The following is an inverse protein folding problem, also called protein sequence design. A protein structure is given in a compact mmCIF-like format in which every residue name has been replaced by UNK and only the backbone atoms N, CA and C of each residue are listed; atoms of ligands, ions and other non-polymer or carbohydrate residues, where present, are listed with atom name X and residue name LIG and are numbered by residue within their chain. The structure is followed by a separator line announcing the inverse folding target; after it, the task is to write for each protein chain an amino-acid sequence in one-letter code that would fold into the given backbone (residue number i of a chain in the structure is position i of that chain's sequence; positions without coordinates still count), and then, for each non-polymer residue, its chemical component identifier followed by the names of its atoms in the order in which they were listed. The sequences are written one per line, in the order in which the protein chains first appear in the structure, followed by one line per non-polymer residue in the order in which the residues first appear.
data_IF_767814575360
#
_entry.id   IF_767814575360
#
_cell.length_a   1.000
_cell.length_b   1.000
_cell.length_c   1.000
_cell.angle_alpha   90.00
_cell.angle_beta   90.00
_cell.angle_gamma   90.00
#
_symmetry.space_group_name_H-M   'P 1'
#
loop_
_entity.id
_entity.type
_entity.pdbx_description
1 polymer ?
#
# COMPACT_ATOMS: atom_id res chain seq x y z
N UNK A 1 15.93 -18.46 -35.30
CA UNK A 1 16.61 -18.51 -36.58
C UNK A 1 15.94 -17.05 -36.64
N UNK A 2 16.70 -16.00 -35.91
CA UNK A 2 16.08 -14.81 -36.74
C UNK A 2 17.59 -14.04 -37.05
N UNK A 3 18.22 -13.98 -38.03
CA UNK A 3 19.53 -13.39 -38.57
C UNK A 3 18.99 -12.04 -39.47
N UNK A 4 18.89 -10.59 -38.76
CA UNK A 4 18.76 -9.76 -39.56
C UNK A 4 19.18 -8.43 -38.78
N UNK A 5 20.28 -7.86 -39.53
CA UNK A 5 20.61 -6.51 -39.55
C UNK A 5 22.23 -6.36 -38.93
N UNK A 6 22.82 -6.00 -40.54
CA UNK A 6 24.19 -5.66 -39.99
C UNK A 6 24.77 -4.72 -38.81
N UNK A 7 25.89 -5.03 -38.28
CA UNK A 7 26.47 -4.48 -37.26
C UNK A 7 26.10 -5.41 -35.62
N UNK A 8 26.85 -6.33 -35.50
CA UNK A 8 26.68 -7.60 -34.43
C UNK A 8 26.05 -5.97 -33.38
N UNK A 9 26.69 -5.21 -32.68
CA UNK A 9 26.33 -4.32 -31.74
C UNK A 9 25.00 -3.76 -31.68
N UNK A 10 23.83 -2.99 -33.11
CA UNK A 10 23.11 -3.02 -32.72
C UNK A 10 21.85 -3.86 -32.72
N UNK A 11 21.96 -5.00 -33.14
CA UNK A 11 21.40 -6.32 -33.13
C UNK A 11 21.37 -6.42 -30.91
N UNK A 12 22.72 -6.81 -30.66
CA UNK A 12 23.17 -6.94 -29.03
C UNK A 12 22.49 -5.70 -28.05
N UNK A 13 22.42 -4.24 -29.01
CA UNK A 13 21.71 -2.97 -28.12
C UNK A 13 20.14 -3.62 -27.87
N UNK A 14 19.38 -3.53 -28.97
CA UNK A 14 17.83 -4.14 -29.28
C UNK A 14 17.54 -5.03 -28.53
N UNK A 15 18.06 -6.05 -28.42
CA UNK A 15 17.65 -7.19 -27.51
C UNK A 15 17.72 -6.75 -26.09
N UNK A 16 18.46 -5.59 -25.46
CA UNK A 16 18.35 -5.31 -24.25
C UNK A 16 17.70 -4.08 -23.70
N UNK A 17 16.92 -3.65 -24.99
CA UNK A 17 15.74 -2.40 -24.83
C UNK A 17 14.23 -3.32 -24.80
N UNK A 18 14.49 -4.34 -25.56
CA UNK A 18 13.22 -5.01 -26.58
C UNK A 18 12.53 -5.46 -24.94
N UNK A 19 12.98 -6.11 -24.34
CA UNK A 19 12.46 -6.76 -22.71
C UNK A 19 11.83 -5.55 -21.93
N UNK A 20 12.83 -4.44 -21.95
CA UNK A 20 12.36 -3.47 -20.37
C UNK A 20 10.89 -2.90 -21.38
N UNK A 21 11.11 -2.80 -22.48
CA UNK A 21 10.19 -1.67 -23.21
C UNK A 21 8.83 -2.65 -23.08
N UNK A 22 8.92 -3.99 -23.99
CA UNK A 22 7.69 -5.00 -23.57
C UNK A 22 7.08 -5.12 -21.78
N UNK A 23 7.76 -5.42 -20.94
CA UNK A 23 7.29 -4.85 -19.64
C UNK A 23 6.58 -3.78 -19.20
N UNK A 24 7.43 -2.80 -19.79
CA UNK A 24 6.57 -1.19 -19.82
C UNK A 24 5.12 -0.92 -19.78
N UNK A 25 4.53 -1.90 -20.58
CA UNK A 25 3.05 -2.30 -20.75
C UNK A 25 2.37 -2.96 -20.11
N UNK A 26 2.93 -3.55 -18.70
CA UNK A 26 1.92 -4.14 -18.29
C UNK A 26 2.62 -3.77 -16.41
N UNK A 27 3.68 -3.23 -16.75
CA UNK A 27 4.36 -2.75 -15.04
C UNK A 27 4.63 -1.40 -15.07
N UNK A 28 5.24 -0.87 -14.10
CA UNK A 28 5.65 0.27 -14.00
C UNK A 28 6.45 0.83 -14.47
N UNK A 29 7.15 1.54 -15.25
CA UNK A 29 7.83 2.37 -16.73
C UNK A 29 9.08 1.47 -15.27
N UNK A 30 9.10 1.99 -14.21
CA UNK A 30 10.82 2.01 -13.19
C UNK A 30 11.14 0.65 -12.98
N UNK A 31 10.02 -0.60 -12.40
CA UNK A 31 10.04 -1.41 -12.31
C UNK A 31 10.46 -3.04 -13.55
N UNK A 32 9.93 -1.80 -14.71
CA UNK A 32 10.16 -2.66 -16.03
C UNK A 32 11.71 -2.58 -16.17
N UNK A 33 12.32 -1.26 -16.47
CA UNK A 33 13.35 -0.76 -16.80
C UNK A 33 14.34 -1.17 -15.73
N UNK A 34 14.34 -1.26 -14.33
CA UNK A 34 15.19 -1.42 -13.22
C UNK A 34 15.36 -2.92 -12.94
N UNK A 35 14.05 -3.97 -13.12
CA UNK A 35 14.02 -5.30 -12.45
C UNK A 35 13.91 -6.28 -13.86
N UNK A 36 12.85 -6.24 -14.24
CA UNK A 36 11.99 -7.28 -15.19
C UNK A 36 13.00 -7.13 -16.52
N UNK A 37 13.42 -6.31 -16.94
CA UNK A 37 14.35 -6.17 -17.96
C UNK A 37 15.74 -6.73 -17.88
N UNK A 38 16.37 -6.11 -17.47
CA UNK A 38 17.95 -6.34 -16.93
C UNK A 38 17.77 -8.28 -16.56
N UNK A 39 17.05 -8.55 -15.99
CA UNK A 39 16.95 -10.23 -15.17
C UNK A 39 16.48 -10.62 -16.51
N UNK A 40 15.55 -10.55 -17.28
CA UNK A 40 15.27 -11.04 -18.72
C UNK A 40 16.59 -11.39 -19.71
N UNK A 41 17.62 -10.04 -19.31
CA UNK A 41 18.51 -9.77 -20.19
C UNK A 41 19.62 -10.74 -19.98
N UNK A 42 19.57 -10.83 -18.69
CA UNK A 42 20.66 -11.78 -17.81
C UNK A 42 20.23 -13.09 -18.32
N UNK A 43 19.05 -13.33 -18.38
CA UNK A 43 18.76 -14.85 -18.71
C UNK A 43 18.97 -15.15 -19.58
N UNK A 44 18.77 -14.54 -21.03
CA UNK A 44 18.96 -14.39 -22.27
C UNK A 44 20.49 -14.88 -22.32
N UNK A 45 21.10 -13.53 -22.23
CA UNK A 45 23.13 -13.39 -22.50
C UNK A 45 23.75 -15.19 -21.10
N UNK A 46 22.66 -15.56 -20.43
CA UNK A 46 23.27 -16.93 -20.07
C UNK A 46 22.95 -17.91 -20.83
N UNK A 47 21.71 -18.10 -21.52
CA UNK A 47 21.57 -19.01 -22.30
C UNK A 47 22.77 -19.38 -23.50
N UNK A 48 22.46 -17.88 -24.24
CA UNK A 48 22.98 -18.08 -25.33
C UNK A 48 24.97 -17.85 -25.15
N UNK A 49 25.19 -18.32 -24.11
CA UNK A 49 26.68 -18.15 -23.78
C UNK A 49 27.03 -20.35 -24.00
N UNK A 50 26.23 -20.80 -24.29
CA UNK A 50 26.62 -22.09 -24.41
C UNK A 50 26.66 -22.59 -26.13
N UNK A 51 25.69 -21.61 -26.78
CA UNK A 51 25.63 -22.09 -28.42
C UNK A 51 26.43 -21.18 -29.16
N UNK A 52 27.27 -20.11 -28.78
CA UNK A 52 28.22 -19.68 -29.95
C UNK A 52 29.93 -19.81 -29.73
N UNK A 53 30.14 -20.24 -30.74
CA UNK A 53 31.68 -20.53 -30.50
C UNK A 53 31.97 -19.51 -31.73
N UNK A 54 32.24 -18.54 -31.59
CA UNK A 54 32.98 -17.05 -32.06
C UNK A 54 33.88 -16.34 -31.40
N UNK A 55 34.89 -16.20 -31.36
CA UNK A 55 35.73 -15.21 -30.76
C UNK A 55 35.73 -13.82 -31.12
N UNK A 56 35.02 -12.75 -31.52
CA UNK A 56 34.30 -11.33 -31.79
C UNK A 56 33.78 -10.92 -31.23
N UNK A 57 33.28 -11.58 -29.87
CA UNK A 57 32.02 -11.20 -29.13
C UNK A 57 32.44 -11.11 -28.04
N UNK A 58 33.76 -11.66 -27.28
CA UNK A 58 33.86 -12.11 -25.81
C UNK A 58 34.17 -10.93 -25.22
N UNK A 59 34.38 -9.77 -25.55
CA UNK A 59 34.33 -8.43 -24.20
C UNK A 59 33.08 -8.39 -24.42
N UNK A 60 32.06 -7.95 -24.96
CA UNK A 60 30.72 -7.72 -25.08
C UNK A 60 30.06 -9.01 -23.55
N UNK A 61 30.36 -9.94 -24.28
CA UNK A 61 29.87 -11.19 -22.76
C UNK A 61 30.77 -11.32 -21.62
N UNK A 62 31.53 -10.87 -21.64
CA UNK A 62 32.48 -10.59 -20.24
C UNK A 62 31.77 -9.25 -19.57
N UNK A 63 31.38 -8.14 -20.10
CA UNK A 63 31.19 -7.09 -19.41
C UNK A 63 29.58 -6.71 -19.43
N UNK A 64 28.39 -7.32 -20.26
CA UNK A 64 27.47 -7.07 -20.20
C UNK A 64 26.68 -7.45 -19.40
N UNK A 65 27.18 -9.05 -18.89
CA UNK A 65 26.24 -9.50 -17.23
C UNK A 65 26.77 -8.56 -15.86
N UNK A 66 27.90 -8.41 -15.81
CA UNK A 66 28.61 -7.49 -14.41
C UNK A 66 27.80 -6.07 -14.51
N UNK A 67 27.64 -5.76 -15.73
CA UNK A 67 27.01 -4.16 -15.83
C UNK A 67 25.03 -4.55 -15.40
N UNK A 68 24.64 -5.48 -15.67
CA UNK A 68 23.35 -5.83 -15.34
C UNK A 68 23.13 -6.50 -14.14
N UNK A 69 24.37 -6.76 -13.96
CA UNK A 69 24.16 -7.27 -12.40
C UNK A 69 23.97 -5.79 -11.33
N UNK A 70 24.77 -5.16 -11.62
CA UNK A 70 25.15 -3.80 -10.83
C UNK A 70 23.70 -2.90 -11.27
N UNK A 71 23.22 -2.74 -12.09
CA UNK A 71 21.49 -1.99 -12.41
C UNK A 71 20.68 -3.12 -11.75
N UNK A 72 20.80 -4.29 -11.52
CA UNK A 72 19.11 -4.95 -10.74
C UNK A 72 20.01 -4.75 -8.99
N UNK A 73 20.69 -4.85 -8.45
CA UNK A 73 21.34 -4.46 -6.99
C UNK A 73 20.63 -3.02 -7.06
N UNK A 74 20.62 -2.06 -7.77
CA UNK A 74 20.16 -0.66 -7.68
C UNK A 74 19.03 -1.11 -7.65
N UNK A 75 17.96 -1.52 -8.61
CA UNK A 75 16.78 -1.61 -8.83
C UNK A 75 16.65 -1.93 -7.60
N UNK A 76 17.04 -2.67 -6.94
CA UNK A 76 16.61 -3.41 -5.20
C UNK A 76 16.82 -2.83 -4.30
N UNK A 77 18.05 -1.85 -4.57
CA UNK A 77 18.10 -1.03 -3.41
C UNK A 77 17.03 -0.16 -3.10
N UNK A 78 16.51 0.71 -4.44
CA UNK A 78 15.53 1.86 -5.04
C UNK A 78 14.17 1.14 -4.29
N UNK A 79 13.95 -0.08 -4.78
CA UNK A 79 12.55 -0.32 -4.25
C UNK A 79 12.61 -0.44 -2.80
N UNK A 80 13.74 -1.16 -1.95
CA UNK A 80 13.49 -1.49 -0.32
C UNK A 80 13.64 0.25 0.10
N UNK A 81 14.05 1.16 -0.22
CA UNK A 81 14.25 2.55 -0.24
C UNK A 81 13.16 3.37 -0.23
N UNK A 82 12.63 2.73 -0.92
CA UNK A 82 11.07 3.57 -1.28
C UNK A 82 9.52 2.53 -0.90
N UNK A 83 10.04 1.22 -0.51
CA UNK A 83 9.13 0.56 0.43
C UNK A 83 9.04 0.93 1.82
N UNK A 84 10.57 1.23 2.32
CA UNK A 84 10.94 1.78 3.71
C UNK A 84 10.49 2.55 3.93
N UNK A 85 10.75 3.75 2.76
CA UNK A 85 10.41 5.24 3.05
C UNK A 85 8.54 5.47 3.16
N UNK A 86 7.71 4.71 2.27
CA UNK A 86 6.26 4.39 2.25
C UNK A 86 5.85 4.23 3.63
N UNK A 87 6.55 3.11 4.15
CA UNK A 87 6.33 1.91 5.47
C UNK A 87 6.46 3.57 6.37
N UNK A 88 7.73 4.34 6.37
CA UNK A 88 8.17 5.30 7.20
C UNK A 88 7.14 5.96 7.50
N UNK A 89 6.45 6.50 6.39
CA UNK A 89 6.19 7.97 6.40
C UNK A 89 4.58 7.38 6.69
N UNK A 90 4.09 6.45 6.34
CA UNK A 90 2.97 5.56 7.22
C UNK A 90 3.22 5.53 8.85
N UNK A 91 4.23 5.17 9.39
CA UNK A 91 4.52 5.00 10.73
C UNK A 91 4.60 5.38 11.34
N UNK A 92 5.02 7.11 11.18
CA UNK A 92 5.41 8.41 11.91
C UNK A 92 4.14 9.32 12.20
N UNK A 93 3.65 9.25 11.14
CA UNK A 93 2.22 9.78 10.56
C UNK A 93 1.14 9.01 11.51
N UNK A 94 1.09 8.27 11.74
CA UNK A 94 0.20 6.93 12.54
C UNK A 94 0.47 6.62 13.89
N UNK A 95 1.77 7.05 14.22
CA UNK A 95 1.87 6.89 15.66
C UNK A 95 1.74 8.03 16.58
N UNK A 96 1.37 9.26 15.87
CA UNK A 96 1.43 10.41 16.10
C UNK A 96 -0.26 9.95 16.12
N UNK A 97 -1.04 9.67 15.84
CA UNK A 97 -2.52 9.70 15.21
C UNK A 97 -2.97 9.10 16.26
N UNK A 98 -2.48 7.30 16.10
CA UNK A 98 -2.91 6.13 17.13
C UNK A 98 -2.78 6.07 18.32
N UNK A 99 -1.22 6.68 18.74
CA UNK A 99 -1.05 7.06 20.06
C UNK A 99 -1.87 7.96 21.10
N UNK A 100 -2.42 8.71 20.37
CA UNK A 100 -3.18 9.68 21.16
C UNK A 100 -5.05 9.49 20.72
N UNK A 101 -5.31 8.77 19.96
CA UNK A 101 -6.69 8.26 19.96
C UNK A 101 -7.35 6.59 20.24
N UNK A 102 -6.41 5.74 20.59
CA UNK A 102 -6.87 4.61 20.48
C UNK A 102 -7.50 4.16 21.66
N UNK A 103 -8.30 4.85 22.38
CA UNK A 103 -9.29 4.85 23.24
C UNK A 103 -9.93 3.55 22.48
N UNK A 104 -10.37 2.37 23.50
CA UNK A 104 -11.33 1.57 23.63
C UNK A 104 -12.42 2.08 24.08
N UNK A 105 -12.95 3.62 23.29
CA UNK A 105 -14.05 4.20 23.71
C UNK A 105 -15.23 3.82 22.96
N UNK A 106 -16.39 3.37 23.39
CA UNK A 106 -17.72 3.53 22.54
C UNK A 106 -17.89 4.56 21.61
N UNK A 107 -18.42 4.25 20.42
CA UNK A 107 -18.62 5.08 19.41
C UNK A 107 -19.09 6.43 20.19
N UNK A 108 -18.43 7.29 20.33
CA UNK A 108 -18.80 8.92 20.93
C UNK A 108 -18.97 9.66 19.39
N UNK A 109 -19.88 10.84 19.11
CA UNK A 109 -20.32 11.07 18.16
C UNK A 109 -19.46 12.63 18.73
N UNK A 110 -18.86 13.53 18.49
CA UNK A 110 -18.07 14.51 18.19
C UNK A 110 -19.44 15.64 18.10
N UNK A 111 -20.45 16.00 18.63
CA UNK A 111 -21.17 17.17 18.68
C UNK A 111 -21.15 18.41 18.34
N UNK A 112 -19.98 18.81 18.69
CA UNK A 112 -19.43 20.17 18.10
C UNK A 112 -18.98 20.00 16.62
N UNK A 113 -18.17 18.96 15.96
CA UNK A 113 -17.62 18.55 14.77
C UNK A 113 -19.49 18.17 13.66
N UNK A 114 -19.97 17.46 14.21
CA UNK A 114 -21.40 17.57 13.43
C UNK A 114 -22.06 18.36 13.33
N UNK A 115 -22.15 19.91 14.27
CA UNK A 115 -22.75 21.04 14.24
C UNK A 115 -22.14 21.88 13.43
N UNK A 116 -20.89 21.99 13.26
CA UNK A 116 -19.57 22.48 12.68
C UNK A 116 -19.65 22.38 11.39
N UNK A 117 -20.31 21.22 10.68
CA UNK A 117 -20.15 19.94 9.63
C UNK A 117 -20.96 21.10 8.12
N UNK A 118 -21.97 21.70 8.77
CA UNK A 118 -22.61 22.54 8.09
C UNK A 118 -23.60 21.52 7.34
N UNK A 119 -24.00 20.23 7.82
CA UNK A 119 -24.66 19.19 7.31
C UNK A 119 -26.55 19.50 8.01
N UNK A 120 -27.83 19.14 7.38
CA UNK A 120 -28.47 19.28 7.57
C UNK A 120 -29.09 18.32 8.93
N UNK A 121 -30.30 18.09 9.96
CA UNK A 121 -30.92 17.59 10.19
C UNK A 121 -30.83 15.99 10.06
N UNK A 122 -31.11 15.62 9.38
CA UNK A 122 -31.58 14.76 8.47
C UNK A 122 -29.76 14.01 7.74
N UNK A 123 -29.22 14.19 7.61
CA UNK A 123 -27.87 14.26 7.20
C UNK A 123 -26.87 14.11 8.46
N UNK A 124 -27.19 14.61 9.17
CA UNK A 124 -26.26 14.03 10.55
C UNK A 124 -27.50 12.82 10.98
N UNK A 125 -28.60 12.53 11.09
CA UNK A 125 -29.05 11.38 11.80
C UNK A 125 -28.77 10.23 10.50
N UNK A 126 -28.43 10.42 9.30
CA UNK A 126 -27.76 9.59 8.25
C UNK A 126 -26.45 8.80 8.26
N UNK A 127 -25.59 9.95 9.02
CA UNK A 127 -24.43 9.86 9.42
C UNK A 127 -24.37 9.14 10.64
N UNK A 128 -24.85 9.50 11.73
CA UNK A 128 -24.86 8.29 13.31
C UNK A 128 -25.51 7.29 12.63
N UNK A 129 -26.27 6.95 11.88
CA UNK A 129 -26.79 5.46 11.55
C UNK A 129 -25.80 4.64 10.25
N UNK A 130 -25.29 5.10 9.39
CA UNK A 130 -24.18 4.94 9.08
C UNK A 130 -22.79 4.40 9.81
N UNK A 131 -22.54 5.38 10.29
CA UNK A 131 -21.35 4.78 11.80
C UNK A 131 -21.57 4.38 12.16
N UNK A 132 -23.01 3.81 13.17
CA UNK A 132 -22.76 2.84 14.46
C UNK A 132 -22.95 1.45 13.35
N UNK A 133 -23.73 1.33 12.04
CA UNK A 133 -23.60 0.44 11.24
C UNK A 133 -22.07 -0.36 11.11
N UNK A 134 -21.15 0.54 10.20
CA UNK A 134 -20.33 0.40 10.11
C UNK A 134 -18.76 0.49 11.24
N UNK A 135 -19.29 0.99 12.14
CA UNK A 135 -18.67 0.44 13.58
C UNK A 135 -18.62 -0.67 14.01
N UNK A 136 -20.01 -1.49 14.06
CA UNK A 136 -20.58 -2.32 14.70
C UNK A 136 -19.44 -3.65 14.23
N UNK A 137 -19.13 -3.57 12.37
CA UNK A 137 -18.23 -4.46 11.37
C UNK A 137 -16.77 -4.20 12.04
N UNK A 138 -16.41 -3.33 12.63
CA UNK A 138 -14.95 -3.08 13.39
C UNK A 138 -14.76 -3.45 14.66
N UNK A 139 -15.68 -3.02 15.64
CA UNK A 139 -16.13 -4.17 16.90
C UNK A 139 -16.03 -5.66 17.18
N UNK A 140 -16.99 -5.87 15.75
CA UNK A 140 -16.83 -7.14 15.74
C UNK A 140 -14.92 -8.20 15.33
N UNK A 141 -14.14 -6.92 14.50
CA UNK A 141 -12.95 -7.76 13.73
C UNK A 141 -12.43 -7.54 15.21
N UNK A 142 -12.39 -6.63 16.03
CA UNK A 142 -11.49 -6.32 17.31
C UNK A 142 -11.48 -7.72 18.44
N UNK A 143 -12.89 -8.24 18.48
CA UNK A 143 -13.68 -9.28 19.20
C UNK A 143 -13.30 -10.29 18.73
N UNK A 144 -12.38 -10.87 17.51
CA UNK A 144 -12.53 -12.02 17.06
C UNK A 144 -11.26 -12.91 17.72
N UNK A 145 -11.86 -14.39 18.04
CA UNK A 145 -10.76 -15.27 19.07
C UNK A 145 -9.43 -15.02 18.31
N UNK A 146 -8.35 -14.89 19.61
CA UNK A 146 -6.70 -14.63 19.59
C UNK A 146 -5.97 -15.55 17.95
N UNK A 147 -6.39 -16.86 17.82
CA UNK A 147 -5.93 -18.22 17.07
C UNK A 147 -6.23 -17.55 15.56
N UNK A 148 -7.38 -16.93 14.99
CA UNK A 148 -7.87 -16.29 14.16
C UNK A 148 -6.91 -14.85 13.78
N UNK A 149 -7.02 -13.96 14.89
CA UNK A 149 -5.96 -12.75 14.77
C UNK A 149 -4.32 -12.84 14.38
N UNK A 150 -3.82 -14.16 14.63
CA UNK A 150 -2.71 -14.57 14.14
C UNK A 150 -3.12 -15.29 12.57
N UNK A 151 -3.43 -15.54 12.15
CA UNK A 151 -3.86 -16.15 10.56
C UNK A 151 -3.56 -14.79 9.64
N UNK A 152 -4.44 -13.34 10.15
CA UNK A 152 -4.48 -12.63 9.55
C UNK A 152 -3.30 -11.64 9.71
N UNK A 153 -3.25 -11.40 7.91
CA UNK A 153 -1.81 -10.72 7.95
C UNK A 153 -2.31 -9.17 7.94
N UNK A 154 -0.78 -8.80 8.96
CA UNK A 154 -1.22 -6.94 9.46
C UNK A 154 -2.64 -6.86 10.07
N UNK A 155 -2.87 -7.57 11.25
CA UNK A 155 -4.09 -7.58 11.28
C UNK A 155 -3.86 -6.24 12.60
N UNK A 156 -2.90 -6.28 13.30
CA UNK A 156 -2.96 -5.33 14.06
C UNK A 156 -2.62 -3.81 13.76
N UNK A 157 -2.10 -3.52 12.12
CA UNK A 157 -1.98 -2.38 11.49
C UNK A 157 -3.69 -2.14 10.51
N UNK A 158 -4.27 -2.94 10.29
CA UNK A 158 -5.54 -2.73 9.82
C UNK A 158 -6.28 -2.82 10.50
N UNK A 159 -6.45 -2.79 11.73
CA UNK A 159 -7.49 -2.39 12.90
C UNK A 159 -6.93 -1.18 13.30
N UNK A 160 -6.19 -0.68 13.64
CA UNK A 160 -5.30 0.69 13.77
C UNK A 160 -5.34 1.82 12.42
N UNK A 161 -5.71 1.50 11.68
CA UNK A 161 -5.91 2.13 9.80
C UNK A 161 -7.34 2.33 10.12
N UNK A 162 -8.03 1.03 10.44
CA UNK A 162 -9.82 1.31 10.47
C UNK A 162 -10.52 2.25 11.42
N UNK A 163 -9.44 2.00 12.80
CA UNK A 163 -9.76 3.09 13.69
C UNK A 163 -9.29 4.61 13.23
N UNK A 164 -8.25 5.00 12.86
CA UNK A 164 -7.93 6.04 12.17
C UNK A 164 -9.29 6.45 11.36
N UNK A 165 -9.63 5.97 10.54
CA UNK A 165 -10.52 6.30 9.55
C UNK A 165 -11.92 6.71 10.25
N UNK A 166 -12.27 5.91 11.22
CA UNK A 166 -13.54 6.31 11.97
C UNK A 166 -13.44 7.25 13.08
N UNK A 167 -12.05 7.45 13.72
CA UNK A 167 -12.08 8.77 14.63
C UNK A 167 -11.79 9.80 13.14
N UNK A 168 -11.48 10.02 12.28
CA UNK A 168 -11.59 10.90 11.40
C UNK A 168 -12.86 11.50 11.26
N UNK A 169 -14.03 10.38 10.81
CA UNK A 169 -15.28 10.50 10.36
C UNK A 169 -16.18 11.35 11.33
N UNK A 170 -15.40 11.16 12.89
CA UNK A 170 -15.99 11.50 14.10
C UNK A 170 -16.18 12.52 14.37
N UNK A 171 -14.95 13.35 13.75
CA UNK A 171 -14.41 14.72 13.98
C UNK A 171 -14.68 15.35 12.76
N UNK A 172 -14.78 14.80 11.62
CA UNK A 172 -15.07 15.50 10.17
C UNK A 172 -15.97 14.69 8.98
N UNK A 173 -17.36 14.88 10.13
CA UNK A 173 -18.36 14.25 9.31
C UNK A 173 -18.77 14.10 7.72
N UNK A 174 -18.75 15.27 7.28
CA UNK A 174 -18.62 15.66 5.99
C UNK A 174 -17.26 14.65 4.88
N UNK A 175 -16.42 14.32 5.75
CA UNK A 175 -15.66 13.43 4.96
C UNK A 175 -16.46 11.89 4.92
N UNK A 176 -17.64 11.50 5.16
CA UNK A 176 -18.30 10.35 4.77
C UNK A 176 -18.01 10.01 3.44
N UNK A 177 -18.18 11.10 2.72
CA UNK A 177 -18.28 10.85 0.88
C UNK A 177 -17.05 9.96 0.50
N UNK A 178 -15.82 10.43 1.22
CA UNK A 178 -14.26 10.02 0.80
C UNK A 178 -13.95 8.86 1.47
N UNK A 179 -14.91 8.16 2.62
CA UNK A 179 -14.82 7.01 3.08
C UNK A 179 -15.33 6.43 2.29
N UNK A 180 -16.35 6.34 1.28
CA UNK A 180 -17.62 5.25 0.52
C UNK A 180 -16.96 3.74 0.16
N UNK A 181 -15.59 3.74 -0.02
CA UNK A 181 -14.92 2.89 -0.72
C UNK A 181 -14.92 1.88 0.88
N UNK A 182 -14.25 2.48 1.84
CA UNK A 182 -13.45 1.94 2.73
C UNK A 182 -15.11 1.24 3.75
N UNK A 183 -15.86 2.19 3.67
CA UNK A 183 -17.15 1.41 4.46
C UNK A 183 -18.21 0.76 3.35
N UNK A 184 -18.28 0.98 2.45
CA UNK A 184 -19.28 0.03 1.61
C UNK A 184 -18.29 -1.23 0.83
N UNK A 185 -17.23 -1.30 0.96
CA UNK A 185 -16.59 -2.19 0.02
C UNK A 185 -15.55 -2.82 1.00
N UNK A 186 -14.24 -2.20 1.35
CA UNK A 186 -12.99 -2.54 1.91
C UNK A 186 -13.75 -3.21 3.56
N UNK A 187 -14.37 -2.20 3.96
CA UNK A 187 -14.58 -2.92 5.53
C UNK A 187 -15.77 -4.34 5.61
N UNK A 188 -16.66 -3.95 4.68
CA UNK A 188 -17.58 -5.55 4.50
C UNK A 188 -16.69 -6.49 4.05
N UNK A 189 -15.82 -6.50 3.22
CA UNK A 189 -15.12 -7.37 2.39
C UNK A 189 -14.36 -8.39 3.27
N UNK A 190 -13.19 -7.42 3.93
CA UNK A 190 -12.53 -7.66 4.94
C UNK A 190 -13.08 -8.83 6.06
N UNK A 191 -14.52 -8.17 7.11
CA UNK A 191 -15.05 -8.73 7.37
C UNK A 191 -15.66 -9.80 7.03
N UNK A 192 -16.41 -10.42 5.98
CA UNK A 192 -16.67 -11.70 5.41
C UNK A 192 -15.53 -12.54 5.50
N UNK A 193 -14.52 -12.64 5.25
CA UNK A 193 -13.06 -13.57 4.84
C UNK A 193 -12.77 -13.13 6.58
N UNK A 194 -13.10 -12.65 6.96
CA UNK A 194 -12.33 -12.87 8.74
C UNK A 194 -13.50 -13.62 9.12
N UNK A 195 -14.87 -13.16 8.67
CA UNK A 195 -16.21 -14.18 9.01
C UNK A 195 -15.73 -15.83 8.86
N UNK A 196 -15.47 -16.49 7.35
CA UNK A 196 -14.75 -17.55 7.19
C UNK A 196 -13.40 -17.59 8.00
N UNK A 197 -12.49 -17.18 8.51
CA UNK A 197 -11.60 -17.48 8.71
C UNK A 197 -11.65 -18.26 10.70
N UNK A 198 -12.72 -17.52 11.12
CA UNK A 198 -13.76 -17.85 12.65
C UNK A 198 -14.30 -18.84 12.45
N UNK A 199 -14.98 -19.43 11.44
CA UNK A 199 -16.00 -20.05 11.41
C UNK A 199 -15.11 -21.57 11.04
N UNK A 200 -13.93 -21.57 9.89
CA UNK A 200 -12.61 -22.75 9.72
C UNK A 200 -12.01 -22.92 11.06
N UNK A 201 -11.49 -21.99 11.50
CA UNK A 201 -11.15 -22.16 13.25
C UNK A 201 -11.83 -22.74 14.34
N UNK A 202 -12.98 -22.91 14.03
CA UNK A 202 -14.22 -23.37 14.92
C UNK A 202 -14.81 -25.23 14.38
N UNK A 203 -14.06 -25.18 13.36
CA UNK A 203 -13.86 -27.01 12.56
C UNK A 203 -13.36 -27.90 13.54
N UNK A 204 -13.56 -29.06 13.85
CA UNK A 204 -13.16 -29.79 14.75
C UNK A 204 -12.31 -30.61 13.81
N UNK A 205 -12.66 -31.03 12.82
CA UNK A 205 -12.00 -31.66 11.72
C UNK A 205 -11.19 -30.86 10.76
N UNK A 206 -9.98 -31.01 10.19
CA UNK A 206 -9.40 -30.04 9.51
C UNK A 206 -8.87 -30.70 8.25
N UNK A 207 -9.60 -30.38 7.49
CA UNK A 207 -8.89 -31.03 5.87
C UNK A 207 -7.77 -30.06 5.24
N UNK A 208 -6.86 -30.76 4.08
CA UNK A 208 -6.06 -30.41 3.56
C UNK A 208 -6.98 -28.83 2.61
N UNK A 209 -7.97 -28.96 1.89
CA UNK A 209 -8.83 -28.10 1.35
C UNK A 209 -8.93 -27.04 2.46
N UNK A 210 -8.89 -26.88 3.61
CA UNK A 210 -9.15 -25.78 4.57
C UNK A 210 -7.96 -25.16 4.41
N UNK A 211 -6.65 -25.82 4.44
CA UNK A 211 -5.40 -25.14 4.47
C UNK A 211 -5.55 -24.17 3.24
N UNK A 212 -5.97 -25.03 1.78
CA UNK A 212 -6.13 -23.55 0.79
C UNK A 212 -6.75 -22.67 0.68
N UNK A 213 -7.61 -23.09 0.83
CA UNK A 213 -9.22 -21.61 1.92
C UNK A 213 -8.25 -20.68 2.50
N UNK A 214 -7.64 -21.01 3.48
CA UNK A 214 -6.84 -20.04 4.50
C UNK A 214 -5.55 -19.31 3.74
N UNK A 215 -5.03 -19.80 3.16
CA UNK A 215 -3.81 -19.37 1.97
C UNK A 215 -4.76 -18.41 1.09
N UNK A 216 -5.78 -18.72 0.66
CA UNK A 216 -6.48 -17.76 -0.14
C UNK A 216 -7.03 -16.56 0.58
N UNK A 217 -7.75 -16.34 1.30
CA UNK A 217 -8.10 -15.58 2.40
C UNK A 217 -7.34 -14.97 2.75
N UNK A 218 -5.49 -15.40 3.25
CA UNK A 218 -4.47 -14.43 3.41
C UNK A 218 -4.56 -13.48 2.60
N UNK A 219 -4.12 -14.41 0.76
CA UNK A 219 -3.96 -13.26 -0.09
C UNK A 219 -4.65 -12.33 -0.54
N UNK A 220 -6.05 -12.48 -0.38
CA UNK A 220 -7.08 -11.43 -0.17
C UNK A 220 -7.11 -10.69 0.81
N UNK A 221 -7.04 -10.73 2.24
CA UNK A 221 -6.91 -9.96 3.56
C UNK A 221 -5.42 -9.14 2.82
N UNK A 222 -4.73 -9.52 2.54
CA UNK A 222 -3.06 -8.97 2.60
C UNK A 222 -3.59 -7.83 1.22
N UNK A 223 -4.26 -8.05 0.05
CA UNK A 223 -4.95 -7.05 -0.99
C UNK A 223 -5.56 -5.81 -0.20
N UNK A 224 -7.01 -6.62 0.29
CA UNK A 224 -7.51 -5.44 1.34
C UNK A 224 -6.84 -4.64 2.38
N UNK A 225 -6.16 -5.37 2.85
CA UNK A 225 -5.05 -4.39 3.78
C UNK A 225 -3.98 -3.23 3.06
N UNK A 226 -3.81 -3.22 1.71
CA UNK A 226 -3.33 -2.69 0.68
C UNK A 226 -3.81 -1.36 0.08
N UNK A 227 -5.39 -1.65 0.44
CA UNK A 227 -6.51 0.05 0.48
C UNK A 227 -6.94 0.34 1.16
N UNK A 228 -6.59 -0.19 2.45
CA UNK A 228 -6.78 0.79 3.87
C UNK A 228 -6.13 2.05 3.99
N UNK A 229 -4.63 1.94 3.46
CA UNK A 229 -3.52 3.46 3.58
C UNK A 229 -4.17 4.30 2.64
N UNK A 230 -4.90 4.15 1.19
CA UNK A 230 -4.97 4.93 0.07
C UNK A 230 -6.28 5.59 1.05
N UNK A 231 -7.63 4.67 1.54
CA UNK A 231 -8.40 5.18 2.26
C UNK A 231 -8.81 6.29 3.53
N UNK A 232 -7.77 5.95 3.83
CA UNK A 232 -7.24 6.54 5.41
C UNK A 232 -7.15 7.88 4.81
N UNK A 233 -5.91 7.77 3.98
CA UNK A 233 -5.03 9.55 3.20
C UNK A 233 -6.37 9.76 2.49
N UNK A 234 -7.33 9.38 1.66
CA UNK A 234 -8.39 10.24 1.33
C UNK A 234 -9.55 11.03 2.23
N UNK A 235 -9.97 10.02 2.74
CA UNK A 235 -10.52 10.99 4.52
C UNK A 235 -10.40 12.06 5.30
N UNK A 236 -8.85 11.73 5.65
CA UNK A 236 -7.79 12.44 6.01
C UNK A 236 -7.22 14.05 5.14
N UNK A 237 -7.53 14.08 4.15
CA UNK A 237 -7.12 14.60 3.03
C UNK A 237 -6.94 16.27 3.06
N UNK A 238 -8.54 16.93 3.52
CA UNK A 238 -8.86 18.05 4.20
C UNK A 238 -7.56 18.37 5.70
N UNK A 239 -7.53 17.56 6.53
CA UNK A 239 -7.04 18.22 7.79
C UNK A 239 -5.02 18.19 7.49
N UNK A 240 -4.68 17.54 6.52
CA UNK A 240 -2.93 16.87 6.03
C UNK A 240 -3.21 18.94 5.55
N UNK A 241 -4.13 19.16 4.64
CA UNK A 241 -4.31 20.69 4.05
C UNK A 241 -3.83 21.49 4.72
N UNK A 242 -4.49 21.86 5.62
CA UNK A 242 -4.90 22.97 6.84
C UNK A 242 -3.33 22.55 7.90
N UNK A 243 -3.29 21.53 7.85
CA UNK A 243 -1.63 20.80 8.90
C UNK A 243 -0.32 21.66 7.68
N UNK A 244 -0.60 21.49 6.81
CA UNK A 244 0.24 21.99 6.39
C UNK A 244 1.14 23.68 5.67
N UNK A 245 -0.24 23.89 5.60
CA UNK A 245 -0.85 25.54 5.40
C UNK A 245 -0.66 26.13 6.89
N UNK A 246 -0.87 25.50 8.09
CA UNK A 246 -0.41 26.41 9.33
C UNK A 246 1.30 26.05 9.67
N UNK A 247 1.68 24.72 9.43
CA UNK A 247 3.05 24.39 9.50
C UNK A 247 4.20 25.72 8.46
N UNK A 248 3.04 26.01 7.48
CA UNK A 248 3.88 26.99 6.44
C UNK A 248 3.73 28.37 7.03
N UNK A 249 2.52 28.89 7.83
CA UNK A 249 2.70 30.00 8.35
C UNK A 249 3.48 30.14 10.32
N UNK A 250 3.58 29.28 10.54
CA UNK A 250 4.57 29.09 11.49
C UNK A 250 5.95 29.02 11.31
N UNK A 251 6.61 28.79 10.05
CA UNK A 251 7.70 29.13 9.62
C UNK A 251 7.76 30.76 9.39
N UNK A 252 6.51 30.40 8.13
CA UNK A 252 7.12 32.35 8.27
C UNK A 252 7.15 33.43 9.29
N UNK A 253 6.22 32.93 10.28
CA UNK A 253 6.57 33.88 12.02
C UNK A 253 7.75 33.68 11.96
N UNK A 254 8.48 32.32 12.49
CA UNK A 254 9.77 31.91 12.98
C UNK A 254 10.46 32.84 12.11
N UNK A 255 11.05 32.87 10.88
CA UNK A 255 11.94 33.94 10.18
C UNK A 255 11.79 35.19 10.51
N UNK A 256 10.28 35.67 9.91
CA UNK A 256 10.22 36.98 10.73
C UNK A 256 10.48 37.61 12.32
N UNK A 257 10.98 36.24 12.88
CA UNK A 257 11.03 37.14 14.43
C UNK A 257 12.53 37.12 14.48
N UNK A 258 13.46 36.19 13.03
CA UNK A 258 14.12 36.22 13.82
C UNK A 258 15.53 37.35 12.77
N UNK A 259 14.79 37.55 11.71
CA UNK A 259 15.01 38.94 10.59
C UNK A 259 14.53 40.54 11.95
N UNK A 260 13.67 40.19 12.64
CA UNK A 260 13.44 41.49 13.57
C UNK A 260 14.53 41.56 14.49
N UNK A 261 15.68 40.98 14.97
CA UNK A 261 16.73 40.53 16.27
C UNK A 261 18.31 40.85 15.75
N UNK A 262 18.50 40.99 14.32
CA UNK A 262 19.68 41.80 14.13
C UNK A 262 19.19 43.68 13.36
#
# INVERSE_FOLDING_TARGET
MVYFLGNGYFSAIILLILPSLAFSAFFSIRRSWLLYGPLVDLFCLWRNRFDLPGTQYSEFYHYAPLTLFIILIIGIIVELVMYVHSVNQSKNYFKEISEAKVQKEALMFNESALKDSGMTEAEQDFFRSEMRKHHAKYEYLCDIPNKVKLTIPNYKKDMTIMNGIFNELLNAPEQLLAASDFLYQDLPDYLNIVKGLVNLSDNVVKDKEDETVIEKAEVELQKLSGNLEPDFKKVTDNERKELVKSLEQAKSVRERVNEGKD
#
